data_IF_486637189249
#
_entry.id   IF_486637189249
#
_cell.length_a   1.000
_cell.length_b   1.000
_cell.length_c   1.000
_cell.angle_alpha   90.00
_cell.angle_beta   90.00
_cell.angle_gamma   90.00
#
_symmetry.space_group_name_H-M   'P 1'
#
loop_
_entity.id
_entity.type
_entity.pdbx_description
1 polymer ?
#
# COMPACT_ATOMS: atom_id res chain seq x y z
N UNK A 1 17.98 -11.44 5.52
CA UNK A 1 17.24 -11.62 3.90
C UNK A 1 16.39 -10.00 4.06
N UNK A 2 17.02 -8.66 4.08
CA UNK A 2 16.49 -7.44 3.88
C UNK A 2 16.02 -7.09 2.36
N UNK A 3 15.92 -8.27 1.42
CA UNK A 3 15.93 -7.98 -0.16
C UNK A 3 13.98 -7.56 -0.15
N UNK A 4 13.37 -8.35 0.50
CA UNK A 4 12.09 -8.11 0.79
C UNK A 4 11.30 -6.97 1.01
N UNK A 5 11.81 -6.21 1.91
CA UNK A 5 11.48 -4.78 2.62
C UNK A 5 11.28 -3.51 1.60
N UNK A 6 12.61 -3.57 0.88
CA UNK A 6 12.68 -2.60 -0.25
C UNK A 6 11.68 -3.27 -1.66
N UNK A 7 11.22 -4.16 -2.01
CA UNK A 7 10.53 -4.88 -2.76
C UNK A 7 9.23 -4.17 -2.44
N UNK A 8 8.53 -4.50 -0.95
CA UNK A 8 7.22 -3.87 -0.01
C UNK A 8 7.16 -2.37 -0.40
N UNK A 9 8.36 -1.83 -0.13
CA UNK A 9 8.12 -0.34 -0.11
C UNK A 9 7.88 0.24 -1.13
N UNK A 10 8.30 -0.47 -2.36
CA UNK A 10 8.27 0.57 -3.60
C UNK A 10 6.61 -0.28 -4.41
N UNK A 11 6.24 -1.37 -3.82
CA UNK A 11 5.04 -1.19 -4.00
C UNK A 11 3.76 -0.50 -3.47
N UNK A 12 4.18 -0.09 -2.07
CA UNK A 12 3.23 0.90 -1.30
C UNK A 12 3.75 1.90 -2.08
N UNK A 13 4.64 2.53 -2.35
CA UNK A 13 4.59 3.83 -2.84
C UNK A 13 3.44 3.63 -4.32
N UNK A 14 4.00 2.84 -5.22
CA UNK A 14 3.35 2.26 -6.25
C UNK A 14 1.39 2.50 -6.04
N UNK A 15 0.83 1.77 -5.43
CA UNK A 15 -0.19 1.65 -4.94
C UNK A 15 -0.73 2.92 -4.16
N UNK A 16 -0.10 4.27 -3.87
CA UNK A 16 -0.26 5.39 -3.24
C UNK A 16 -0.58 5.90 -4.14
N UNK A 17 0.52 5.98 -5.56
CA UNK A 17 0.42 6.75 -6.58
C UNK A 17 -1.06 6.49 -7.40
N UNK A 18 -1.44 5.30 -7.52
CA UNK A 18 -2.14 4.57 -8.04
C UNK A 18 -3.84 5.10 -7.17
N UNK A 19 -3.68 5.26 -6.15
CA UNK A 19 -5.10 5.78 -5.69
C UNK A 19 -5.22 6.88 -5.42
N UNK A 20 -4.39 7.80 -5.09
CA UNK A 20 -4.04 9.20 -5.26
C UNK A 20 -4.88 9.60 -6.99
N UNK A 21 -4.14 9.24 -8.15
CA UNK A 21 -4.43 9.29 -9.58
C UNK A 21 -6.01 8.77 -9.14
N UNK A 22 -6.78 7.84 -8.77
CA UNK A 22 -8.07 7.20 -8.78
C UNK A 22 -8.93 8.25 -8.35
N UNK A 23 -8.41 8.32 -7.07
CA UNK A 23 -8.93 9.84 -6.48
C UNK A 23 -9.23 11.37 -7.20
N UNK A 24 -8.27 11.53 -8.07
CA UNK A 24 -8.42 12.60 -9.07
C UNK A 24 -9.62 12.61 -9.93
N UNK A 25 -9.58 11.19 -9.98
CA UNK A 25 -10.29 10.96 -11.46
C UNK A 25 -11.80 11.02 -11.19
N UNK A 26 -12.00 9.89 -9.99
CA UNK A 26 -13.38 9.53 -9.67
C UNK A 26 -13.90 10.27 -8.85
N UNK A 27 -13.19 11.33 -7.94
CA UNK A 27 -13.84 11.84 -6.65
C UNK A 27 -13.32 11.59 -5.30
N UNK A 28 -14.09 11.94 -4.49
CA UNK A 28 -14.33 11.23 -3.29
C UNK A 28 -14.28 9.99 -2.87
N UNK A 29 -13.63 9.22 -1.54
CA UNK A 29 -13.90 7.92 -1.25
C UNK A 29 -14.84 6.85 -1.41
N UNK A 30 -16.54 7.34 -1.82
CA UNK A 30 -17.48 6.91 -2.41
C UNK A 30 -17.25 5.65 -3.81
N UNK A 31 -16.15 5.88 -4.35
CA UNK A 31 -16.85 5.44 -5.72
C UNK A 31 -15.86 4.01 -5.58
N UNK A 32 -16.39 2.76 -6.08
CA UNK A 32 -16.18 1.73 -5.88
C UNK A 32 -14.88 1.07 -6.25
N UNK A 33 -14.27 1.65 -7.29
CA UNK A 33 -12.35 1.70 -7.91
C UNK A 33 -11.72 2.52 -6.82
N UNK A 34 -12.37 3.39 -6.05
CA UNK A 34 -11.41 4.34 -5.34
C UNK A 34 -11.15 3.36 -3.63
N UNK A 35 -12.42 2.40 -3.60
CA UNK A 35 -12.64 1.66 -1.78
C UNK A 35 -11.57 0.51 -2.67
N UNK A 36 -11.66 -0.06 -4.12
CA UNK A 36 -10.71 -0.95 -4.05
C UNK A 36 -8.90 -0.88 -4.04
N UNK A 37 -8.83 0.20 -4.58
CA UNK A 37 -7.54 0.80 -4.51
C UNK A 37 -6.84 1.38 -3.08
N UNK A 38 -8.09 2.02 -2.23
CA UNK A 38 -7.59 1.66 -0.84
C UNK A 38 -6.97 0.41 0.13
N UNK A 39 -7.86 -0.21 -0.58
CA UNK A 39 -7.93 -1.84 -0.20
C UNK A 39 -6.52 -2.61 -0.26
N UNK A 40 -6.27 -2.10 -1.55
CA UNK A 40 -5.19 -2.74 -2.35
C UNK A 40 -3.74 -1.68 -1.35
N UNK A 41 -3.77 -1.00 -0.82
CA UNK A 41 -2.57 -0.10 -0.37
C UNK A 41 -2.55 -0.58 0.91
N UNK A 42 -4.29 -1.04 1.41
CA UNK A 42 -4.15 -1.17 3.34
C UNK A 42 -3.56 -2.60 3.52
N UNK A 43 -3.71 -3.68 2.36
CA UNK A 43 -2.96 -4.77 2.47
C UNK A 43 -1.32 -4.94 2.56
N UNK A 44 -0.89 -3.67 1.90
CA UNK A 44 0.34 -3.76 1.09
C UNK A 44 1.27 -3.15 2.59
N UNK A 45 0.49 -2.13 3.07
CA UNK A 45 0.54 -1.34 3.89
C UNK A 45 1.14 -2.18 5.77
N UNK A 46 -0.41 -3.14 5.59
CA UNK A 46 -0.13 -4.28 6.26
C UNK A 46 1.35 -5.38 6.33
N UNK A 47 1.45 -5.63 4.75
CA UNK A 47 2.15 -6.32 4.75
C UNK A 47 3.85 -5.85 5.27
N UNK A 48 4.31 -4.22 4.70
CA UNK A 48 5.15 -3.32 5.31
C UNK A 48 5.47 -4.15 6.88
N UNK A 49 4.46 -3.41 7.25
CA UNK A 49 4.23 -3.38 8.89
C UNK A 49 5.04 -4.45 9.36
N UNK A 50 4.34 -5.22 8.73
CA UNK A 50 4.78 -6.98 9.11
C UNK A 50 6.28 -7.64 8.99
N UNK A 51 6.57 -7.17 8.24
CA UNK A 51 7.92 -7.58 7.86
C UNK A 51 8.86 -6.42 8.19
N UNK A 52 8.51 -4.88 8.83
CA UNK A 52 9.26 -4.35 9.69
C UNK A 52 9.13 -4.70 11.49
N UNK A 53 7.99 -5.39 11.85
CA UNK A 53 7.89 -5.95 12.82
C UNK A 53 8.75 -7.24 13.62
N UNK A 54 8.86 -7.94 12.38
CA UNK A 54 9.67 -9.31 12.55
C UNK A 54 11.06 -8.63 12.78
N UNK A 55 11.67 -7.61 12.05
CA UNK A 55 13.39 -7.51 12.28
C UNK A 55 13.40 -6.95 13.81
N UNK A 56 12.73 -6.09 14.61
CA UNK A 56 12.82 -5.96 15.91
C UNK A 56 12.52 -7.03 16.97
N UNK A 57 11.73 -8.14 16.60
CA UNK A 57 12.00 -9.24 17.67
C UNK A 57 13.37 -10.41 17.40
N UNK A 58 14.35 -9.70 17.07
CA UNK A 58 15.66 -10.61 17.36
C UNK A 58 16.73 -9.91 17.57
#
# INVERSE_FOLDING_TARGET
MQIDQGVTLLRVEKARDDLYQVQRQFGALSHPKVLEQSRILDQLLNQYYRLNKKSSAH
#
